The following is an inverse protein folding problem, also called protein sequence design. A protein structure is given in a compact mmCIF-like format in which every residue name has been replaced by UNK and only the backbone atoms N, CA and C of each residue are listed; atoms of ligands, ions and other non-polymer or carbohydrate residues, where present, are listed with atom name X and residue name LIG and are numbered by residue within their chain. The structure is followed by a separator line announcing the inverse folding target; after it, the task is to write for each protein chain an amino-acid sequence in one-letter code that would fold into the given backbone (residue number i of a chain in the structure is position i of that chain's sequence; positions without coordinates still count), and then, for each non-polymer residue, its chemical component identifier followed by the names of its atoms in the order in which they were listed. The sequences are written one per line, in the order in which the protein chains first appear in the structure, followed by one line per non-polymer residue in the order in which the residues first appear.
data_IF_840450005106
#
_entry.id   IF_840450005106
#
_cell.length_a   1.000
_cell.length_b   1.000
_cell.length_c   1.000
_cell.angle_alpha   90.00
_cell.angle_beta   90.00
_cell.angle_gamma   90.00
#
_symmetry.space_group_name_H-M   'P 1'
#
loop_
_entity.id
_entity.type
_entity.pdbx_description
1 polymer ?
#
# COMPACT_ATOMS: atom_id res chain seq x y z
N UNK A 1 -3.94 6.66 -7.34
CA UNK A 1 -3.14 5.38 -6.65
C UNK A 1 -3.56 4.11 -6.73
N UNK A 2 -5.12 4.24 -6.13
CA UNK A 2 -5.91 2.92 -6.22
C UNK A 2 -6.32 2.03 -7.21
N UNK A 3 -6.02 2.37 -8.46
CA UNK A 3 -6.25 1.42 -9.71
C UNK A 3 -4.70 0.87 -9.81
N UNK A 4 -3.62 1.38 -8.79
CA UNK A 4 -2.57 0.01 -9.12
C UNK A 4 -2.30 -1.11 -8.82
N UNK A 5 -3.27 -1.34 -8.15
CA UNK A 5 -3.76 -2.62 -7.84
C UNK A 5 -4.30 -3.96 -9.32
N UNK A 6 -4.76 -3.01 -10.18
CA UNK A 6 -5.15 -3.21 -11.41
C UNK A 6 -4.09 -3.54 -12.34
N UNK A 7 -2.70 -3.50 -11.63
CA UNK A 7 -1.39 -3.85 -12.86
C UNK A 7 -1.15 -5.74 -12.46
N UNK A 8 -1.35 -5.71 -10.66
CA UNK A 8 -1.09 -7.13 -10.38
C UNK A 8 -2.27 -8.55 -11.20
N UNK A 9 -3.65 -7.92 -11.28
CA UNK A 9 -4.76 -8.63 -11.71
C UNK A 9 -4.17 -8.86 -13.08
N UNK A 10 -3.77 -7.43 -13.76
CA UNK A 10 -3.16 -7.96 -15.43
C UNK A 10 -2.58 -8.77 -15.56
N UNK A 11 -1.27 -8.68 -14.93
CA UNK A 11 -0.18 -9.84 -14.68
C UNK A 11 -0.49 -11.48 -14.51
N UNK A 12 -1.63 -11.29 -13.63
CA UNK A 12 -2.10 -12.99 -13.67
C UNK A 12 -2.94 -13.28 -14.94
N UNK A 13 -3.94 -12.41 -15.69
CA UNK A 13 -4.50 -12.58 -16.93
C UNK A 13 -5.65 -12.04 -16.89
N UNK A 14 -5.99 -11.19 -15.56
CA UNK A 14 -7.21 -10.77 -15.31
C UNK A 14 -7.49 -9.29 -16.25
N UNK A 15 -7.94 -8.91 -17.16
CA UNK A 15 -8.43 -7.80 -17.91
C UNK A 15 -9.19 -7.01 -16.90
N UNK A 16 -8.91 -5.93 -16.35
CA UNK A 16 -9.29 -4.78 -15.98
C UNK A 16 -10.26 -4.73 -14.69
N UNK A 17 -9.62 -6.01 -14.13
CA UNK A 17 -10.46 -6.16 -12.82
C UNK A 17 -10.77 -5.78 -11.75
N UNK A 18 -9.60 -4.62 -11.62
CA UNK A 18 -9.51 -3.95 -10.46
C UNK A 18 -9.79 -2.42 -10.90
N UNK A 19 -11.28 -2.16 -10.47
CA UNK A 19 -11.58 -0.73 -10.92
C UNK A 19 -12.06 0.21 -9.91
N UNK A 20 -11.68 1.06 -9.49
CA UNK A 20 -11.66 2.52 -8.89
C UNK A 20 -13.12 3.47 -9.81
N UNK A 21 -13.73 3.72 -8.89
CA UNK A 21 -15.13 4.51 -9.67
C UNK A 21 -15.73 5.81 -8.73
N UNK A 22 -16.39 7.21 -9.39
CA UNK A 22 -17.35 7.16 -8.37
C UNK A 22 -18.46 6.76 -7.30
N UNK A 23 -18.38 6.81 -6.94
CA UNK A 23 -20.06 6.12 -6.17
C UNK A 23 -21.18 6.91 -6.51
N UNK A 24 -22.19 6.02 -7.54
CA UNK A 24 -23.32 6.46 -8.03
C UNK A 24 -24.53 7.13 -6.60
N UNK A 25 -24.30 7.99 -7.78
CA UNK A 25 -25.93 8.91 -6.95
C UNK A 25 -26.85 8.08 -6.38
N UNK A 26 -26.68 9.19 -5.51
CA UNK A 26 -28.05 7.47 -4.75
C UNK A 26 -27.84 6.45 -3.77
N UNK A 27 -26.76 5.66 -3.67
CA UNK A 27 -26.05 4.76 -3.51
C UNK A 27 -25.81 4.90 -2.20
N UNK A 28 -25.89 4.06 -1.14
CA UNK A 28 -25.88 4.43 0.12
C UNK A 28 -24.35 3.67 0.63
N UNK A 29 -23.36 4.25 1.20
CA UNK A 29 -21.97 4.08 1.77
C UNK A 29 -22.10 2.68 2.01
N UNK A 30 -23.15 2.37 3.38
CA UNK A 30 -23.43 1.36 3.55
C UNK A 30 -23.94 -0.41 2.89
N UNK A 31 -24.08 -0.09 1.71
CA UNK A 31 -24.21 -0.94 0.65
C UNK A 31 -23.71 -1.74 0.70
N UNK A 32 -23.96 -3.41 0.97
CA UNK A 32 -22.72 -4.36 0.74
C UNK A 32 -21.93 -4.48 -0.88
N UNK A 33 -23.07 -3.85 -2.10
CA UNK A 33 -22.55 -4.25 -3.39
C UNK A 33 -21.78 -2.84 -3.73
N UNK A 34 -21.07 -2.07 -3.03
CA UNK A 34 -20.11 -1.32 -2.98
C UNK A 34 -19.22 -1.32 -1.95
N UNK A 35 -17.61 -2.19 -2.79
CA UNK A 35 -16.45 -1.81 -1.53
C UNK A 35 -16.21 0.05 -1.58
N UNK A 36 -16.14 0.42 -0.39
CA UNK A 36 -15.68 1.95 -0.32
C UNK A 36 -14.28 2.22 0.11
N UNK A 37 -13.95 3.67 -0.48
CA UNK A 37 -12.96 4.32 -0.14
C UNK A 37 -13.50 5.60 1.03
N UNK A 38 -13.24 5.97 1.94
CA UNK A 38 -13.94 7.35 2.67
C UNK A 38 -12.83 8.24 3.02
N UNK A 39 -13.11 9.47 2.45
CA UNK A 39 -12.23 10.67 3.07
C UNK A 39 -12.74 11.07 4.50
N UNK A 40 -12.50 10.88 5.42
CA UNK A 40 -12.98 11.42 7.17
C UNK A 40 -12.29 12.33 7.48
N UNK A 41 -13.08 13.55 7.81
CA UNK A 41 -12.67 14.30 8.86
C UNK A 41 -12.59 14.25 10.61
N UNK A 42 -11.95 13.77 10.99
CA UNK A 42 -11.67 14.20 12.27
C UNK A 42 -10.49 15.06 13.10
N UNK A 43 -10.76 14.93 14.35
CA UNK A 43 -10.24 15.26 15.43
C UNK A 43 -8.70 15.13 16.15
N UNK A 44 -9.41 13.65 16.35
CA UNK A 44 -8.71 13.39 17.55
C UNK A 44 -7.86 11.71 16.73
N UNK A 45 -7.93 11.55 15.37
CA UNK A 45 -7.04 10.06 15.22
C UNK A 45 -6.20 10.36 13.73
N UNK A 46 -4.89 10.15 13.59
CA UNK A 46 -4.50 10.58 12.23
C UNK A 46 -4.28 9.63 11.12
N UNK A 47 -4.09 8.20 12.12
CA UNK A 47 -4.16 7.38 10.92
C UNK A 47 -5.24 6.76 9.94
N UNK A 48 -4.97 6.14 9.09
CA UNK A 48 -6.06 5.28 8.09
C UNK A 48 -5.99 4.28 8.29
N UNK A 49 -7.04 3.34 7.59
CA UNK A 49 -6.89 2.11 7.95
C UNK A 49 -7.84 1.17 6.86
N UNK A 50 -7.76 0.31 6.10
CA UNK A 50 -8.32 -0.57 5.07
C UNK A 50 -8.76 -2.22 6.27
N UNK A 51 -9.38 -2.81 5.42
CA UNK A 51 -9.83 -3.71 5.96
C UNK A 51 -11.37 -4.59 5.25
N UNK A 52 -11.15 -5.69 5.19
CA UNK A 52 -12.93 -6.28 4.91
C UNK A 52 -13.61 -7.02 5.68
N UNK A 53 -14.79 -7.49 5.42
CA UNK A 53 -15.44 -8.31 6.13
C UNK A 53 -15.66 -9.45 5.13
N UNK A 54 -15.26 -10.60 5.33
CA UNK A 54 -14.93 -12.01 4.74
C UNK A 54 -16.12 -12.85 5.44
N UNK A 55 -16.45 -14.16 4.30
CA UNK A 55 -17.46 -14.60 4.91
C UNK A 55 -16.30 -15.97 5.69
N UNK A 56 -16.54 -16.22 7.18
CA UNK A 56 -15.08 -17.49 7.92
C UNK A 56 -15.35 -18.50 7.04
N UNK A 57 -16.37 -18.66 6.01
CA UNK A 57 -17.16 -20.23 5.84
C UNK A 57 -16.18 -20.73 4.44
N UNK A 58 -16.07 -19.63 3.83
CA UNK A 58 -15.73 -19.24 2.64
C UNK A 58 -14.30 -18.62 1.67
N UNK A 59 -13.70 -17.40 2.62
CA UNK A 59 -13.03 -16.82 3.17
C UNK A 59 -13.44 -15.81 1.17
N UNK A 60 -14.49 -15.34 1.36
CA UNK A 60 -15.31 -14.94 -0.10
C UNK A 60 -15.22 -13.37 0.93
N UNK A 61 -14.26 -12.67 0.61
CA UNK A 61 -14.50 -11.10 0.50
C UNK A 61 -15.75 -9.83 0.23
N UNK A 62 -16.82 -9.89 1.19
CA UNK A 62 -18.35 -9.42 1.53
C UNK A 62 -17.96 -8.20 0.74
N UNK A 63 -17.31 -7.14 1.59
CA UNK A 63 -17.23 -5.80 1.41
C UNK A 63 -15.87 -5.22 1.82
N UNK A 64 -15.40 -4.61 1.18
CA UNK A 64 -13.79 -3.45 1.27
C UNK A 64 -14.57 -2.66 2.18
N UNK A 65 -13.51 -2.07 2.90
CA UNK A 65 -13.84 -0.78 3.89
C UNK A 65 -12.25 0.13 3.75
N UNK A 66 -11.86 1.22 2.92
CA UNK A 66 -10.82 2.23 3.51
C UNK A 66 -11.00 3.14 4.37
N UNK A 67 -11.09 3.65 5.41
CA UNK A 67 -10.83 5.18 6.08
C UNK A 67 -9.94 6.04 5.87
N UNK A 68 -9.70 6.83 5.03
CA UNK A 68 -8.68 7.83 5.11
C UNK A 68 -8.77 9.04 5.86
N UNK A 69 -7.77 9.32 6.97
CA UNK A 69 -8.11 10.22 7.94
C UNK A 69 -7.45 11.77 7.26
N UNK A 70 -8.11 12.79 7.92
CA UNK A 70 -7.54 14.11 7.06
C UNK A 70 -6.53 14.71 7.68
N UNK A 71 -6.36 14.11 9.24
CA UNK A 71 -5.24 14.81 9.67
C UNK A 71 -3.78 13.94 8.91
N UNK A 72 -3.55 12.69 8.43
CA UNK A 72 -2.64 12.29 7.97
C UNK A 72 -2.06 13.32 6.65
N UNK A 73 -2.59 13.47 5.98
CA UNK A 73 -2.38 15.06 4.65
C UNK A 73 -1.38 16.10 5.61
N UNK A 74 -1.71 16.26 7.06
CA UNK A 74 -1.11 17.31 7.60
C UNK A 74 -0.10 16.95 8.34
N UNK A 75 -0.35 15.46 8.76
CA UNK A 75 1.02 15.11 9.31
C UNK A 75 2.28 14.64 7.87
N UNK A 76 2.11 14.30 7.31
CA UNK A 76 2.55 14.11 6.14
C UNK A 76 3.32 15.69 5.83
N UNK A 77 2.57 16.39 5.82
CA UNK A 77 3.16 17.83 5.03
C UNK A 77 4.16 18.62 6.15
N UNK A 78 3.80 18.28 7.87
CA UNK A 78 4.59 18.49 8.82
C UNK A 78 6.02 17.83 8.57
N UNK A 79 6.14 16.36 8.31
CA UNK A 79 6.98 15.38 8.47
C UNK A 79 8.39 16.48 7.32
N UNK A 80 7.10 16.76 5.91
CA UNK A 80 8.10 16.95 4.88
C UNK A 80 9.04 18.60 5.28
N UNK A 81 8.02 19.24 5.88
CA UNK A 81 8.77 20.36 6.44
C UNK A 81 9.54 20.15 7.18
N UNK A 82 9.87 19.75 8.19
CA UNK A 82 10.89 18.70 9.16
C UNK A 82 12.22 18.58 8.40
N UNK A 83 11.95 17.26 7.21
CA UNK A 83 12.91 17.10 6.60
C UNK A 83 13.50 18.22 5.70
N UNK A 84 12.95 19.37 5.93
CA UNK A 84 13.08 20.61 4.65
C UNK A 84 14.21 21.34 5.62
N UNK A 85 14.35 21.03 6.60
CA UNK A 85 15.15 21.53 7.94
C UNK A 85 16.30 22.08 7.72
N UNK A 86 17.33 22.74 7.80
CA UNK A 86 17.19 24.22 8.11
C UNK A 86 16.72 25.06 7.19
N UNK A 87 15.96 26.17 7.38
CA UNK A 87 15.59 26.75 5.85
C UNK A 87 16.39 27.84 5.84
N UNK A 88 17.27 27.69 4.79
CA UNK A 88 18.68 28.79 4.75
C UNK A 88 17.89 30.29 4.00
N UNK A 89 16.89 30.19 3.10
CA UNK A 89 16.16 30.65 2.19
C UNK A 89 14.79 31.18 2.69
N UNK A 90 14.46 32.34 2.76
CA UNK A 90 12.70 32.14 2.61
C UNK A 90 11.95 31.51 1.60
N UNK A 91 12.57 31.14 0.29
CA UNK A 91 12.01 30.06 -0.59
C UNK A 91 12.02 28.90 -0.57
N UNK A 92 11.35 28.48 0.76
CA UNK A 92 10.53 27.06 1.03
C UNK A 92 9.36 26.87 -0.39
N UNK A 93 9.75 25.93 -1.10
CA UNK A 93 8.85 25.92 -2.20
C UNK A 93 7.59 24.81 -1.61
N UNK A 94 6.37 25.89 -1.03
CA UNK A 94 5.16 25.18 -0.37
C UNK A 94 4.79 24.32 -1.42
N UNK A 95 4.86 24.08 -2.96
CA UNK A 95 5.04 23.03 -3.89
C UNK A 95 5.14 21.40 -3.35
N UNK A 96 6.59 22.06 -3.36
CA UNK A 96 7.23 20.31 -2.99
C UNK A 96 7.00 19.73 -1.55
N UNK A 97 6.55 20.51 -0.52
CA UNK A 97 5.78 19.56 0.54
C UNK A 97 4.80 19.30 0.66
N UNK A 98 4.05 19.78 -0.42
CA UNK A 98 2.48 19.48 -1.13
C UNK A 98 2.94 17.94 -2.09
N UNK A 99 3.83 18.10 -3.00
CA UNK A 99 4.01 17.02 -3.58
C UNK A 99 4.30 16.04 -2.74
N UNK A 100 5.11 15.74 -1.86
CA UNK A 100 5.70 15.10 -0.60
C UNK A 100 4.70 14.14 -0.06
N UNK A 101 3.85 15.08 0.83
CA UNK A 101 2.59 14.76 1.33
C UNK A 101 2.04 14.09 0.14
N UNK A 102 1.14 14.50 -0.94
CA UNK A 102 0.58 13.89 -2.15
C UNK A 102 1.32 12.37 -2.48
N UNK A 103 2.47 12.43 -2.40
CA UNK A 103 3.20 11.17 -2.95
C UNK A 103 2.55 9.85 -1.89
N UNK A 104 3.38 10.57 -0.62
CA UNK A 104 2.74 9.51 0.46
C UNK A 104 1.39 9.35 0.67
N UNK A 105 0.25 10.02 0.78
CA UNK A 105 -0.99 9.53 0.68
C UNK A 105 -1.07 8.59 -0.63
N UNK A 106 -1.02 8.73 -1.87
CA UNK A 106 -0.68 7.81 -2.98
C UNK A 106 -0.58 6.46 -2.27
N UNK A 107 0.45 6.46 -2.00
CA UNK A 107 0.94 4.94 -1.52
C UNK A 107 0.23 4.35 0.05
N UNK A 108 0.26 5.62 0.55
CA UNK A 108 -0.88 4.92 1.89
C UNK A 108 -2.44 4.65 0.87
N UNK A 109 -2.79 5.06 0.28
CA UNK A 109 -4.32 4.69 -0.56
C UNK A 109 -4.02 3.11 -0.83
N UNK A 110 -3.05 3.00 -1.53
CA UNK A 110 -2.86 1.76 -2.08
C UNK A 110 -2.40 0.42 -0.85
N UNK A 111 -1.95 0.96 -0.39
CA UNK A 111 -1.65 -0.06 1.19
C UNK A 111 -3.03 -0.39 2.11
N UNK A 112 -3.82 1.01 1.91
CA UNK A 112 -5.15 0.46 2.46
C UNK A 112 -6.24 -0.28 1.77
N UNK A 113 -6.57 0.34 0.19
CA UNK A 113 -6.97 -1.03 -0.51
C UNK A 113 -6.21 -2.43 -0.20
N UNK A 114 -5.06 -2.58 -0.20
CA UNK A 114 -4.29 -3.97 -0.38
C UNK A 114 -4.80 -4.51 1.00
N UNK A 115 -5.32 -4.56 2.14
CA UNK A 115 -5.82 -4.73 3.26
C UNK A 115 -7.50 -5.05 2.76
N UNK A 116 -7.94 -4.59 1.72
CA UNK A 116 -9.25 -5.01 1.46
C UNK A 116 -9.41 -5.91 1.08
N UNK A 117 -8.42 -6.65 0.16
CA UNK A 117 -8.04 -7.78 -0.77
C UNK A 117 -7.67 -8.72 -0.05
N UNK A 118 -7.55 -8.55 1.14
CA UNK A 118 -7.03 -9.70 2.20
C UNK A 118 -5.09 -9.41 2.28
N UNK A 119 -4.88 -8.42 2.11
CA UNK A 119 -3.37 -8.52 2.11
C UNK A 119 -2.38 -7.98 3.23
N UNK A 120 -2.11 -8.36 3.79
CA UNK A 120 -1.10 -8.38 5.14
C UNK A 120 -0.15 -7.67 4.81
N UNK A 121 0.36 -6.82 5.97
CA UNK A 121 1.62 -6.00 6.35
C UNK A 121 2.92 -6.91 5.68
N UNK A 122 3.56 -6.25 4.90
CA UNK A 122 5.23 -6.72 4.72
C UNK A 122 6.23 -5.68 5.72
N UNK A 123 6.43 -5.83 6.60
CA UNK A 123 7.52 -4.95 7.28
C UNK A 123 8.99 -5.43 6.81
N UNK A 124 9.50 -6.58 6.13
CA UNK A 124 10.62 -6.28 5.19
C UNK A 124 10.71 -6.06 4.45
N UNK A 125 9.89 -5.09 3.27
CA UNK A 125 9.66 -4.98 2.20
C UNK A 125 10.80 -3.62 2.02
N UNK A 126 10.65 -2.78 3.13
CA UNK A 126 11.93 -1.82 2.82
C UNK A 126 13.20 -2.14 3.06
N UNK A 127 13.63 -3.02 3.43
CA UNK A 127 14.87 -3.68 3.01
C UNK A 127 15.46 -4.50 1.46
N UNK A 128 14.57 -4.30 0.93
CA UNK A 128 14.76 -4.86 -0.86
C UNK A 128 13.95 -3.67 -1.61
N UNK A 129 14.54 -2.55 -1.54
CA UNK A 129 14.03 -1.76 -2.57
C UNK A 129 12.46 -1.46 -2.84
N UNK A 130 11.87 -1.11 -1.63
CA UNK A 130 10.76 -0.71 -1.59
C UNK A 130 9.20 -2.04 -2.51
N UNK A 131 10.20 -3.65 -1.89
CA UNK A 131 9.14 -4.05 -2.86
C UNK A 131 8.00 -4.38 -2.61
N UNK A 132 7.13 -3.77 -1.49
CA UNK A 132 5.37 -3.83 -1.59
C UNK A 132 5.36 -1.90 -0.61
N UNK A 133 3.95 -1.93 -1.15
CA UNK A 133 2.79 -0.60 -0.54
C UNK A 133 2.77 -1.07 0.71
N UNK A 134 2.37 -2.43 1.19
CA UNK A 134 2.27 -2.82 2.49
C UNK A 134 3.32 -2.73 3.33
N UNK A 135 4.79 -2.38 3.60
CA UNK A 135 5.17 -1.44 4.08
C UNK A 135 5.15 -0.46 5.13
N UNK A 136 5.26 0.06 6.05
CA UNK A 136 5.24 1.37 6.47
C UNK A 136 6.67 2.32 6.06
N UNK A 137 6.90 2.57 4.86
CA UNK A 137 8.05 3.17 4.23
C UNK A 137 7.93 4.72 4.69
N UNK A 138 9.69 4.74 4.93
CA UNK A 138 10.22 5.94 4.94
C UNK A 138 10.61 6.69 3.88
N UNK A 139 10.23 8.27 3.69
CA UNK A 139 10.82 8.78 2.22
C UNK A 139 12.23 8.89 2.01
N UNK A 140 12.75 8.18 0.78
CA UNK A 140 13.85 7.85 0.29
C UNK A 140 14.49 9.67 -0.17
N UNK A 141 15.46 9.80 0.68
CA UNK A 141 15.74 11.15 0.24
C UNK A 141 17.26 10.76 -0.45
N UNK A 142 17.36 11.55 -1.35
CA UNK A 142 19.32 11.55 -2.00
C UNK A 142 19.49 12.92 -1.70
N UNK A 143 20.62 13.28 -2.10
CA UNK A 143 21.40 14.28 -2.23
C UNK A 143 21.79 14.52 -3.63
N UNK A 144 21.68 15.68 -4.27
CA UNK A 144 22.28 15.90 -5.59
C UNK A 144 23.65 15.89 -5.57
N UNK A 145 24.29 16.31 -6.86
CA UNK A 145 25.61 16.77 -7.12
C UNK A 145 25.76 17.74 -6.33
N UNK A 146 24.77 19.25 -6.35
CA UNK A 146 25.32 20.28 -5.41
C UNK A 146 24.69 20.46 -4.18
N UNK A 147 24.66 19.38 -3.11
CA UNK A 147 24.32 19.23 -2.02
C UNK A 147 22.67 19.31 -1.26
N UNK A 148 22.51 19.58 -2.74
CA UNK A 148 20.47 20.07 -2.52
C UNK A 148 20.01 18.31 -2.37
N UNK A 149 18.72 18.11 -1.40
CA UNK A 149 18.11 17.46 -1.15
C UNK A 149 16.86 17.24 -2.65
N UNK A 150 17.04 15.86 -2.46
CA UNK A 150 16.28 15.37 -3.97
C UNK A 150 14.88 14.56 -3.27
N UNK A 151 13.99 14.92 -3.32
CA UNK A 151 12.60 14.21 -2.88
C UNK A 151 11.29 13.79 -3.95
N UNK A 152 12.03 14.04 -5.10
CA UNK A 152 10.97 13.69 -6.22
C UNK A 152 10.69 12.26 -6.18
N UNK A 153 10.98 11.41 -5.81
CA UNK A 153 10.98 10.23 -5.50
C UNK A 153 11.34 9.54 -4.59
N UNK A 154 10.70 10.17 -2.98
CA UNK A 154 10.87 10.31 -2.25
C UNK A 154 9.74 8.63 -1.86
N UNK A 155 8.66 8.75 -2.95
CA UNK A 155 7.87 7.69 -2.50
C UNK A 155 7.30 7.25 -4.01
N UNK A 156 7.47 5.63 -4.13
CA UNK A 156 7.25 4.92 -5.77
C UNK A 156 5.88 5.46 -5.83
N UNK A 157 5.73 5.53 -7.27
CA UNK A 157 4.42 5.11 -7.97
C UNK A 157 4.32 4.17 -8.76
N UNK A 158 2.85 2.85 -7.91
CA UNK A 158 2.47 1.72 -8.56
C UNK A 158 2.94 0.47 -7.04
N UNK A 159 2.37 -0.30 -7.24
CA UNK A 159 2.56 -1.70 -6.41
C UNK A 159 4.12 -2.11 -6.83
N UNK A 160 4.59 -2.86 -5.30
CA UNK A 160 5.99 -3.47 -5.61
C UNK A 160 5.87 -4.64 -6.03
N UNK A 161 7.12 -5.51 -6.27
CA UNK A 161 6.74 -6.43 -6.93
C UNK A 161 7.01 -7.67 -5.68
N UNK A 162 6.62 -7.61 -4.48
CA UNK A 162 5.83 -8.54 -3.50
C UNK A 162 4.35 -8.25 -3.46
N UNK A 163 3.71 -7.14 -4.11
CA UNK A 163 2.31 -6.81 -3.82
C UNK A 163 2.07 -7.78 -5.35
N UNK A 164 2.61 -7.66 -6.31
CA UNK A 164 2.55 -8.53 -7.02
C UNK A 164 2.36 -10.07 -6.83
N UNK A 165 3.42 -10.47 -6.42
CA UNK A 165 3.24 -12.31 -5.71
C UNK A 165 2.64 -12.25 -5.31
N UNK A 166 2.04 -11.36 -4.26
CA UNK A 166 1.25 -11.88 -3.29
C UNK A 166 -0.34 -11.74 -3.59
N UNK A 167 -0.68 -11.08 -5.32
CA UNK A 167 -1.46 -11.20 -5.69
C UNK A 167 -1.82 -12.61 -6.23
N UNK A 168 -0.54 -13.04 -7.18
CA UNK A 168 -0.69 -13.96 -7.75
C UNK A 168 -0.82 -15.01 -6.89
N UNK A 169 -0.73 -15.08 -5.95
CA UNK A 169 -0.79 -16.54 -4.90
C UNK A 169 -2.26 -16.48 -4.44
N UNK A 170 -2.87 -15.01 -3.99
CA UNK A 170 -3.66 -15.16 -3.67
C UNK A 170 -5.19 -15.25 -4.65
N UNK A 171 -5.25 -14.90 -5.76
CA UNK A 171 -6.07 -14.96 -6.89
C UNK A 171 -5.57 -16.02 -8.29
N UNK A 172 -4.47 -16.33 -8.64
CA UNK A 172 -4.46 -17.12 -9.77
C UNK A 172 -5.38 -18.04 -9.91
N UNK A 173 -6.24 -18.42 -10.78
CA UNK A 173 -6.67 -19.29 -11.20
C UNK A 173 -6.08 -20.15 -11.66
N UNK A 174 -6.33 -22.02 -11.62
CA UNK A 174 -5.53 -22.73 -12.29
C UNK A 174 -6.30 -23.48 -13.31
N UNK A 175 -5.65 -24.01 -14.32
CA UNK A 175 -6.57 -25.10 -15.39
C UNK A 175 -7.53 -25.95 -14.40
N UNK A 176 -8.13 -26.86 -14.80
CA UNK A 176 -8.35 -27.82 -14.32
C UNK A 176 -7.89 -29.55 -14.42
N UNK A 177 -7.02 -29.66 -13.31
CA UNK A 177 -6.46 -30.66 -13.41
C UNK A 177 -5.28 -30.61 -12.68
N UNK A 178 -4.94 -28.87 -12.52
CA UNK A 178 -3.65 -28.74 -11.75
C UNK A 178 -3.50 -29.34 -10.38
N UNK A 179 -2.24 -29.33 -9.84
CA UNK A 179 -1.87 -29.89 -8.74
C UNK A 179 -2.24 -27.95 -7.97
N UNK A 180 -3.08 -27.83 -7.12
CA UNK A 180 -3.19 -26.47 -6.89
C UNK A 180 -1.99 -26.37 -5.69
N UNK A 181 -1.79 -27.16 -4.90
CA UNK A 181 -0.83 -26.91 -3.56
C UNK A 181 0.38 -27.10 -4.19
N UNK A 182 1.19 -27.65 -5.44
CA UNK A 182 2.31 -27.60 -6.16
C UNK A 182 2.35 -26.35 -6.58
N UNK A 183 1.21 -25.56 -7.56
CA UNK A 183 1.32 -24.23 -8.12
C UNK A 183 1.56 -23.13 -7.34
N UNK A 184 0.63 -23.76 -6.07
CA UNK A 184 0.81 -22.17 -4.94
C UNK A 184 2.74 -22.54 -4.42
N UNK A 185 2.91 -23.56 -4.22
CA UNK A 185 4.81 -23.63 -3.49
C UNK A 185 5.50 -23.39 -4.72
N UNK A 186 5.06 -23.24 -5.81
CA UNK A 186 5.83 -22.72 -7.05
C UNK A 186 5.98 -21.21 -7.08
N UNK A 187 4.75 -20.40 -6.57
CA UNK A 187 5.15 -19.10 -6.48
C UNK A 187 5.95 -18.75 -5.27
N UNK A 188 5.64 -19.53 -4.25
CA UNK A 188 6.04 -19.10 -3.12
C UNK A 188 7.73 -19.17 -3.59
N UNK A 189 8.04 -20.02 -4.01
CA UNK A 189 9.80 -20.33 -4.33
C UNK A 189 9.94 -19.81 -5.56
N UNK A 190 9.57 -19.27 -6.38
CA UNK A 190 9.60 -18.05 -6.91
C UNK A 190 10.41 -16.84 -6.15
N UNK A 191 9.35 -16.25 -5.57
CA UNK A 191 9.21 -15.40 -4.54
C UNK A 191 10.85 -15.55 -3.87
N UNK A 192 11.13 -16.65 -3.26
CA UNK A 192 12.14 -16.80 -2.30
C UNK A 192 13.43 -16.72 -3.04
N UNK A 193 13.28 -17.17 -4.59
CA UNK A 193 14.84 -17.23 -5.11
C UNK A 193 14.37 -15.79 -5.62
N UNK A 194 13.70 -15.40 -5.85
CA UNK A 194 14.03 -13.43 -6.21
C UNK A 194 14.60 -12.94 -5.39
N UNK A 195 15.09 -13.21 -3.65
CA UNK A 195 15.28 -12.84 -2.29
C UNK A 195 14.34 -12.42 -1.65
N UNK A 196 13.15 -12.27 -2.26
CA UNK A 196 11.84 -11.51 -1.14
C UNK A 196 11.72 -12.51 0.02
N UNK A 197 11.94 -10.73 1.18
CA UNK A 197 11.21 -11.75 2.41
C UNK A 197 9.96 -11.29 2.84
N UNK A 198 9.55 -11.91 3.77
CA UNK A 198 7.79 -11.68 4.43
C UNK A 198 8.02 -11.24 5.98
N UNK A 199 7.52 -10.58 6.75
CA UNK A 199 7.14 -10.75 8.00
C UNK A 199 6.08 -9.69 8.33
N UNK A 200 4.56 -10.34 8.93
CA UNK A 200 3.77 -9.61 9.23
C UNK A 200 3.59 -8.72 10.64
N UNK A 201 4.67 -8.74 11.45
CA UNK A 201 4.71 -8.44 12.90
C UNK A 201 5.74 -7.85 13.28
N UNK A 202 5.90 -6.70 13.65
CA UNK A 202 7.30 -5.83 13.80
C UNK A 202 8.15 -6.30 15.16
N UNK A 203 7.08 -7.11 15.78
CA UNK A 203 7.68 -7.75 17.18
C UNK A 203 8.60 -8.46 17.26
N UNK A 204 8.63 -9.01 15.62
CA UNK A 204 9.97 -10.41 15.24
C UNK A 204 11.08 -9.73 14.84
N UNK A 205 10.97 -8.92 14.70
CA UNK A 205 12.35 -7.82 14.29
C UNK A 205 12.81 -7.01 15.58
N UNK A 206 12.07 -7.16 16.55
CA UNK A 206 13.23 -6.52 17.84
C UNK A 206 13.34 -7.33 18.93
N UNK A 207 14.44 -7.00 19.58
CA UNK A 207 14.78 -7.98 20.51
C UNK A 207 14.14 -8.08 21.90
N UNK A 208 12.65 -7.34 22.24
CA UNK A 208 11.99 -7.85 22.73
C UNK A 208 11.12 -8.94 22.37
N UNK A 209 10.84 -9.29 21.29
CA UNK A 209 10.41 -10.49 20.39
C UNK A 209 11.02 -12.15 21.48
N UNK A 210 12.51 -12.28 21.92
CA UNK A 210 13.22 -12.47 22.51
C UNK A 210 13.37 -12.97 24.44
N UNK A 211 12.16 -12.51 24.54
CA UNK A 211 12.36 -12.10 26.12
C UNK A 211 11.28 -12.74 26.60
#
# INVERSE_FOLDING_TARGET
SGKWWNDAFEAIGYDNAFQIKVLPDGAHPMDVRYNMIHWVHRATRGWSYGGAVVDPRTGEIIKGNVSLGSLRLRQDYLIATGLMAPYTDQNIVPSAMRELALARIRQLVAHEIGHTIGIQHNFLASTFDRASVMDYPHPTLNLSSDNELEWKNAYDVGIGEWDMLAVEYGYQDFPKGTDEELALEEIIQKGIQSGMTFITCLLYTSDAADE
#
